data_IF_508933080677
#
_entry.id   IF_508933080677
#
_cell.length_a   1.000
_cell.length_b   1.000
_cell.length_c   1.000
_cell.angle_alpha   90.00
_cell.angle_beta   90.00
_cell.angle_gamma   90.00
#
_symmetry.space_group_name_H-M   'P 1'
#
loop_
_entity.id
_entity.type
_entity.pdbx_description
1 polymer ?
#
# COMPACT_ATOMS: atom_id res chain seq x y z
N UNK A 1 6.23 -16.79 13.28
CA UNK A 1 5.98 -18.38 12.08
C UNK A 1 5.57 -17.51 10.80
N UNK A 2 6.32 -17.58 9.43
CA UNK A 2 6.15 -17.24 8.29
C UNK A 2 4.42 -18.06 7.72
N UNK A 3 3.82 -17.43 7.02
CA UNK A 3 2.03 -17.28 6.94
C UNK A 3 2.03 -18.41 5.94
N UNK A 4 2.90 -18.03 5.11
CA UNK A 4 2.97 -19.30 3.50
C UNK A 4 4.12 -18.90 2.90
N UNK A 5 4.69 -19.95 1.97
CA UNK A 5 6.10 -20.19 1.17
C UNK A 5 5.03 -20.25 -0.41
N UNK A 6 5.40 -19.99 -1.21
CA UNK A 6 4.65 -20.10 -2.67
C UNK A 6 5.59 -20.40 -3.36
N UNK A 7 5.30 -21.02 -4.27
CA UNK A 7 5.89 -21.65 -5.27
C UNK A 7 5.84 -20.98 -6.76
N UNK A 8 6.55 -20.14 -7.23
CA UNK A 8 6.51 -19.92 -8.83
C UNK A 8 6.69 -21.04 -9.36
N UNK A 9 6.10 -21.78 -10.39
CA UNK A 9 6.38 -23.06 -11.13
C UNK A 9 6.70 -22.36 -12.96
N UNK A 10 6.28 -21.58 -13.26
CA UNK A 10 6.39 -20.34 -14.27
C UNK A 10 8.03 -20.37 -14.41
N UNK A 11 8.74 -19.27 -13.52
CA UNK A 11 10.09 -19.00 -12.98
C UNK A 11 11.12 -19.79 -12.30
N UNK A 12 10.46 -20.88 -12.03
CA UNK A 12 11.00 -21.61 -11.29
C UNK A 12 11.68 -20.97 -9.69
N UNK A 13 10.27 -20.58 -8.70
CA UNK A 13 11.89 -20.02 -7.14
C UNK A 13 10.45 -20.12 -6.89
N UNK A 14 10.77 -20.04 -5.38
CA UNK A 14 10.22 -19.93 -4.25
C UNK A 14 10.65 -18.40 -3.95
N UNK A 15 9.42 -18.06 -2.81
CA UNK A 15 9.03 -16.76 -1.76
C UNK A 15 8.40 -17.23 -0.47
N UNK A 16 8.86 -16.42 0.22
CA UNK A 16 7.63 -16.46 1.82
C UNK A 16 7.84 -14.88 2.04
N UNK A 17 6.27 -14.82 2.48
CA UNK A 17 6.17 -12.94 3.10
C UNK A 17 5.46 -13.68 4.47
N UNK A 18 6.07 -12.90 5.48
CA UNK A 18 5.66 -12.53 6.70
C UNK A 18 4.88 -11.19 6.66
N UNK A 19 3.16 -11.76 6.66
CA UNK A 19 2.12 -10.40 6.95
C UNK A 19 1.87 -9.99 8.38
N UNK A 20 2.67 -9.85 9.07
CA UNK A 20 3.23 -9.05 10.61
C UNK A 20 4.22 -8.85 10.06
N UNK A 21 5.07 -8.86 10.08
CA UNK A 21 7.11 -8.67 10.32
C UNK A 21 7.21 -7.75 8.81
N UNK A 22 7.12 -7.88 7.68
CA UNK A 22 6.83 -7.28 6.56
C UNK A 22 8.08 -8.62 5.49
N UNK A 23 9.15 -9.47 6.38
CA UNK A 23 9.87 -10.05 6.11
C UNK A 23 9.53 -10.90 5.10
N UNK A 24 10.78 -10.64 4.00
CA UNK A 24 10.32 -11.16 2.87
C UNK A 24 12.01 -11.94 2.45
N UNK A 25 11.46 -13.45 2.07
CA UNK A 25 12.42 -14.09 1.46
C UNK A 25 12.44 -14.74 0.35
N UNK A 26 13.23 -14.98 -0.52
CA UNK A 26 13.51 -15.30 -2.20
C UNK A 26 14.43 -16.48 -2.42
N UNK A 27 14.10 -17.71 -2.65
CA UNK A 27 15.31 -18.46 -3.66
C UNK A 27 15.78 -17.51 -4.87
N UNK A 28 16.88 -17.92 -5.33
CA UNK A 28 17.19 -17.95 -6.79
C UNK A 28 16.30 -18.78 -7.66
N UNK A 29 16.58 -18.94 -9.11
CA UNK A 29 15.79 -19.80 -9.43
C UNK A 29 16.15 -21.45 -9.10
N UNK A 30 15.59 -22.09 -8.98
CA UNK A 30 15.50 -23.82 -8.76
C UNK A 30 15.79 -24.07 -10.24
N UNK A 31 17.26 -25.52 -9.79
CA UNK A 31 16.98 -26.69 -11.21
C UNK A 31 15.77 -27.51 -10.85
N UNK A 32 16.21 -28.60 -11.91
CA UNK A 32 15.63 -29.83 -11.94
C UNK A 32 15.57 -30.43 -10.46
N UNK A 33 16.27 -30.44 -9.77
CA UNK A 33 16.37 -31.01 -8.28
C UNK A 33 15.58 -30.42 -7.37
N UNK A 34 14.81 -29.05 -7.82
CA UNK A 34 14.60 -28.05 -6.56
C UNK A 34 16.13 -27.52 -5.70
N UNK A 35 17.42 -27.58 -6.70
CA UNK A 35 18.33 -26.44 -6.02
C UNK A 35 18.45 -25.41 -6.03
N UNK A 36 18.98 -24.20 -5.43
CA UNK A 36 19.19 -23.12 -5.28
C UNK A 36 20.26 -22.73 -6.20
N UNK A 37 20.00 -22.09 -7.35
CA UNK A 37 20.75 -21.90 -8.08
C UNK A 37 21.90 -20.42 -8.48
N UNK A 38 21.88 -19.69 -7.51
CA UNK A 38 21.82 -18.44 -7.17
C UNK A 38 22.01 -17.48 -8.40
N UNK A 39 21.14 -17.98 -9.16
CA UNK A 39 20.49 -16.71 -10.52
C UNK A 39 18.98 -16.08 -9.76
N UNK A 40 19.14 -14.70 -10.07
CA UNK A 40 17.96 -14.01 -10.04
C UNK A 40 17.04 -14.39 -10.64
N UNK A 41 15.87 -14.36 -10.50
CA UNK A 41 14.50 -14.71 -11.33
C UNK A 41 14.30 -13.68 -11.84
N UNK A 42 14.06 -13.20 -13.11
CA UNK A 42 13.44 -11.96 -13.45
C UNK A 42 12.37 -11.27 -13.62
N UNK A 43 11.65 -12.25 -13.39
CA UNK A 43 10.44 -11.45 -12.75
C UNK A 43 9.09 -12.87 -11.91
N UNK A 44 8.11 -12.50 -11.44
CA UNK A 44 7.48 -13.29 -10.91
C UNK A 44 5.88 -13.67 -11.93
N UNK A 45 5.06 -14.59 -11.66
CA UNK A 45 4.06 -15.12 -12.44
C UNK A 45 2.69 -14.30 -12.23
N UNK A 46 2.99 -13.58 -10.85
CA UNK A 46 2.04 -12.67 -10.13
C UNK A 46 2.58 -11.79 -9.42
N UNK A 47 2.27 -10.20 -9.53
CA UNK A 47 2.99 -8.90 -9.02
C UNK A 47 2.84 -9.55 -7.55
N UNK A 48 3.92 -9.48 -6.53
CA UNK A 48 3.89 -9.29 -4.96
C UNK A 48 3.51 -8.45 -4.86
N UNK A 49 3.01 -7.16 -5.28
CA UNK A 49 2.72 -6.01 -4.83
C UNK A 49 2.46 -5.17 -5.79
N UNK A 50 1.20 -4.93 -5.86
CA UNK A 50 0.45 -4.00 -6.81
C UNK A 50 0.14 -2.30 -5.96
N UNK A 51 0.15 -1.79 -6.81
CA UNK A 51 -0.87 -0.33 -6.52
C UNK A 51 -1.95 -0.24 -7.10
N UNK A 52 -2.84 0.04 -5.95
CA UNK A 52 -4.72 0.50 -5.94
C UNK A 52 -4.62 1.50 -6.12
N UNK A 53 -5.38 2.26 -7.15
CA UNK A 53 -5.57 3.65 -7.08
C UNK A 53 -7.54 3.84 -6.09
N UNK A 54 -7.53 4.28 -5.44
CA UNK A 54 -8.42 4.11 -4.17
C UNK A 54 -9.21 5.82 -4.19
N UNK A 55 -8.03 6.65 -5.27
CA UNK A 55 -8.65 7.93 -4.93
C UNK A 55 -9.11 8.81 -5.84
N UNK A 56 -10.06 9.32 -6.30
CA UNK A 56 -10.34 10.10 -7.75
C UNK A 56 -10.16 11.93 -7.14
N UNK A 57 -9.93 11.91 -6.09
CA UNK A 57 -9.36 13.24 -5.49
C UNK A 57 -9.11 14.02 -4.83
N UNK A 58 -8.21 14.96 -4.58
CA UNK A 58 -7.45 15.24 -3.33
C UNK A 58 -7.67 16.37 -2.54
N UNK A 59 -8.33 16.23 -1.42
CA UNK A 59 -8.49 17.92 -0.75
C UNK A 59 -7.15 18.71 -0.68
N UNK A 60 -5.91 17.97 -0.07
CA UNK A 60 -4.53 18.80 -0.09
C UNK A 60 -4.32 19.52 -1.50
N UNK A 61 -4.60 18.73 -2.51
CA UNK A 61 -4.30 19.65 -4.00
C UNK A 61 -5.47 20.08 -4.15
N UNK A 62 -6.40 20.60 -4.01
CA UNK A 62 -7.63 21.26 -3.74
C UNK A 62 -7.34 22.81 -3.56
N UNK A 63 -7.08 22.23 -2.37
CA UNK A 63 -6.85 23.97 -1.14
C UNK A 63 -5.28 24.58 -1.92
N UNK A 64 -4.71 23.82 -2.87
CA UNK A 64 -3.41 24.65 -3.21
C UNK A 64 -2.07 24.52 -2.37
N UNK A 65 -1.84 23.13 -1.75
CA UNK A 65 -1.35 23.51 -0.44
C UNK A 65 0.16 22.35 -1.23
N UNK A 66 -0.45 21.68 -2.22
CA UNK A 66 1.20 20.69 -2.96
C UNK A 66 1.57 22.02 -4.04
N UNK A 67 1.06 22.80 -4.22
CA UNK A 67 1.85 24.03 -5.00
C UNK A 67 2.15 25.12 -4.52
N UNK A 68 1.83 25.68 -3.28
CA UNK A 68 2.59 26.54 -1.96
C UNK A 68 3.55 25.63 -1.61
N UNK A 69 3.70 24.55 -1.07
CA UNK A 69 5.05 23.51 -1.18
C UNK A 69 5.71 23.58 -2.37
N UNK A 70 5.39 23.73 -3.31
CA UNK A 70 6.44 23.64 -4.60
C UNK A 70 6.59 22.43 -5.14
N UNK A 71 5.61 21.72 -5.11
CA UNK A 71 5.21 20.20 -5.59
C UNK A 71 4.18 19.88 -5.96
N UNK A 72 5.12 18.82 -7.94
CA UNK A 72 4.28 18.48 -8.58
C UNK A 72 3.48 17.58 -8.54
N UNK A 73 2.09 17.45 -8.97
CA UNK A 73 1.30 16.52 -8.86
C UNK A 73 1.35 15.82 -10.31
N UNK A 74 1.35 14.90 -10.42
CA UNK A 74 1.16 13.88 -11.92
C UNK A 74 0.20 13.40 -12.26
N UNK A 75 -0.97 13.00 -10.38
CA UNK A 75 -2.23 12.86 -10.64
C UNK A 75 -3.10 14.24 -10.61
N UNK A 76 -2.64 15.05 -11.38
CA UNK A 76 -3.59 16.41 -11.45
C UNK A 76 -4.77 16.82 -10.38
N UNK A 77 -3.88 16.74 -9.24
CA UNK A 77 -5.02 16.59 -7.70
C UNK A 77 -5.76 18.00 -7.44
N UNK A 78 -5.31 19.03 -8.37
CA UNK A 78 -5.84 20.98 -7.93
C UNK A 78 -6.58 21.21 -8.88
N UNK A 79 -6.69 20.32 -9.93
CA UNK A 79 -7.80 20.29 -11.13
C UNK A 79 -8.65 19.40 -11.60
N UNK A 80 -8.34 18.09 -11.13
CA UNK A 80 -9.22 16.82 -11.70
C UNK A 80 -10.18 16.55 -10.04
N UNK A 81 -11.26 15.80 -10.89
CA UNK A 81 -11.98 15.63 -9.77
C UNK A 81 -12.36 14.39 -10.31
N UNK A 82 -13.03 13.06 -9.55
CA UNK A 82 -13.11 12.04 -10.21
C UNK A 82 -13.97 11.38 -8.62
N UNK A 83 -15.15 10.14 -8.86
CA UNK A 83 -15.54 9.70 -7.81
C UNK A 83 -14.07 8.80 -7.44
N UNK A 84 -14.37 8.54 -5.85
CA UNK A 84 -13.21 7.51 -5.29
C UNK A 84 -14.19 6.30 -5.85
N UNK A 85 -12.81 4.85 -5.54
CA UNK A 85 -13.13 3.76 -5.78
C UNK A 85 -14.47 3.13 -5.03
N UNK A 86 -15.27 2.26 -5.68
CA UNK A 86 -16.04 1.89 -4.81
C UNK A 86 -15.73 0.25 -4.43
N UNK A 87 -16.11 0.28 -2.90
CA UNK A 87 -15.68 -0.60 -1.76
C UNK A 87 -16.23 -2.33 -2.81
N UNK A 88 -16.91 -2.47 -3.73
CA UNK A 88 -17.52 -3.52 -4.14
C UNK A 88 -15.79 -3.54 -5.29
N UNK A 89 -15.89 -2.67 -5.47
CA UNK A 89 -14.96 -2.85 -7.33
C UNK A 89 -13.43 -3.00 -6.34
N UNK A 90 -12.82 -2.63 -4.80
CA UNK A 90 -12.05 -2.56 -4.20
C UNK A 90 -12.07 -4.16 -4.04
N UNK A 91 -12.66 -4.74 -3.73
CA UNK A 91 -13.44 -6.01 -2.82
C UNK A 91 -13.11 -7.07 -3.90
N UNK A 92 -13.43 -6.96 -4.93
CA UNK A 92 -13.23 -7.78 -6.42
C UNK A 92 -12.01 -8.19 -6.50
N UNK A 93 -11.36 -6.83 -6.64
CA UNK A 93 -9.87 -6.58 -6.66
C UNK A 93 -9.04 -7.32 -6.01
N UNK A 94 -9.21 -7.04 -4.29
CA UNK A 94 -8.73 -7.54 -3.35
C UNK A 94 -8.66 -9.41 -3.34
N UNK A 95 -9.94 -9.96 -3.67
CA UNK A 95 -10.48 -10.99 -3.59
C UNK A 95 -9.33 -12.09 -4.72
N UNK A 96 -9.76 -11.18 -6.18
CA UNK A 96 -8.62 -11.78 -7.15
C UNK A 96 -6.82 -12.42 -6.56
N UNK A 97 -6.77 -11.18 -5.48
CA UNK A 97 -5.10 -10.80 -5.20
C UNK A 97 -4.87 -12.01 -4.07
N UNK A 98 -6.15 -12.46 -3.40
CA UNK A 98 -6.02 -13.68 -2.25
C UNK A 98 -4.90 -14.89 -2.80
N UNK A 99 -4.01 -15.01 -1.56
CA UNK A 99 -2.96 -15.98 -1.87
C UNK A 99 -1.55 -15.72 -2.93
N UNK A 100 -1.85 -14.91 -3.46
CA UNK A 100 -1.05 -14.46 -4.95
C UNK A 100 -0.01 -13.44 -4.72
N UNK A 101 -1.01 -12.20 -4.15
CA UNK A 101 -0.15 -10.61 -3.73
C UNK A 101 0.03 -10.33 -2.71
N UNK A 102 0.83 -9.89 -1.73
CA UNK A 102 1.08 -9.90 -0.53
C UNK A 102 1.22 -8.86 -0.39
N UNK A 103 0.93 -7.59 -0.73
CA UNK A 103 0.76 -6.23 -0.62
C UNK A 103 -0.04 -5.51 -1.40
N UNK A 104 -0.37 -4.69 -0.61
CA UNK A 104 -1.43 -3.25 -1.68
C UNK A 104 -0.73 -1.92 -1.54
N UNK A 105 -0.30 -1.08 -2.24
CA UNK A 105 0.14 0.30 -1.85
C UNK A 105 -1.21 1.10 -2.21
N UNK A 106 -2.21 1.53 -1.61
CA UNK A 106 -3.10 2.56 -1.73
C UNK A 106 -2.87 3.51 -2.35
N UNK A 107 -3.31 4.04 -3.23
CA UNK A 107 -2.72 5.52 -3.71
C UNK A 107 -4.21 5.89 -4.69
N UNK A 108 -3.80 6.31 -5.76
CA UNK A 108 -4.76 7.43 -6.91
C UNK A 108 -4.35 9.07 -6.80
N UNK A 109 -5.32 9.55 -7.04
CA UNK A 109 -5.51 11.17 -7.20
C UNK A 109 -5.70 11.55 -5.72
N UNK A 110 -4.53 11.36 -4.44
CA UNK A 110 -5.68 11.98 -3.39
C UNK A 110 -4.68 11.31 -2.33
N UNK A 111 -4.85 11.72 -1.23
CA UNK A 111 -4.43 10.89 0.15
C UNK A 111 -5.47 9.82 0.45
N UNK A 112 -4.71 8.44 0.66
CA UNK A 112 -5.90 7.46 0.83
C UNK A 112 -7.00 7.54 2.30
N UNK A 113 -5.70 8.11 3.54
CA UNK A 113 -6.42 8.19 4.51
C UNK A 113 -7.79 9.05 4.63
N UNK A 114 -8.15 10.03 3.97
CA UNK A 114 -9.17 10.55 3.33
C UNK A 114 -10.19 10.01 2.75
N UNK A 115 -10.33 8.81 2.35
CA UNK A 115 -11.30 8.04 1.66
C UNK A 115 -12.33 7.79 2.35
N UNK A 116 -13.57 8.01 2.14
CA UNK A 116 -14.96 7.61 2.79
C UNK A 116 -15.03 6.75 3.10
N UNK A 117 -14.72 5.56 2.69
CA UNK A 117 -14.50 4.13 3.39
C UNK A 117 -13.40 3.36 3.77
N UNK A 118 -12.21 4.32 4.11
CA UNK A 118 -11.22 3.79 3.93
C UNK A 118 -11.04 2.52 5.12
N UNK A 119 -11.62 2.88 6.75
CA UNK A 119 -11.35 1.25 7.39
C UNK A 119 -11.99 0.00 6.82
N UNK A 120 -12.67 0.25 5.95
CA UNK A 120 -13.69 -0.85 5.34
C UNK A 120 -12.69 -1.18 4.31
N UNK A 121 -12.17 -0.62 3.24
CA UNK A 121 -10.66 -0.75 2.56
C UNK A 121 -9.89 -1.65 3.30
N UNK A 122 -9.01 -1.29 4.47
CA UNK A 122 -8.00 -2.24 5.21
C UNK A 122 -8.74 -2.93 5.64
N UNK A 123 -9.60 -3.08 6.23
CA UNK A 123 -10.41 -4.73 6.24
C UNK A 123 -10.63 -5.79 5.30
N UNK A 124 -10.81 -4.78 4.01
CA UNK A 124 -10.92 -6.29 3.16
C UNK A 124 -9.52 -6.73 2.61
N UNK A 125 -8.75 -5.36 2.83
CA UNK A 125 -6.78 -5.89 2.77
C UNK A 125 -6.81 -7.36 3.97
N UNK A 126 -7.05 -7.20 4.84
CA UNK A 126 -6.65 -7.87 5.83
C UNK A 126 -7.58 -9.37 5.33
N UNK A 127 -8.49 -9.40 5.11
CA UNK A 127 -9.32 -10.67 5.09
C UNK A 127 -8.75 -11.05 3.99
N UNK A 128 -8.13 -10.45 3.10
CA UNK A 128 -8.27 -11.09 1.80
C UNK A 128 -6.21 -11.98 1.75
N UNK A 129 -5.83 -11.57 2.80
CA UNK A 129 -4.15 -11.68 3.51
C UNK A 129 -3.29 -10.76 2.64
N UNK A 130 -3.89 -9.54 2.17
CA UNK A 130 -2.93 -8.33 1.80
C UNK A 130 -2.46 -7.51 2.78
N UNK A 131 -1.64 -6.96 3.17
CA UNK A 131 -0.83 -6.02 3.56
C UNK A 131 -0.70 -4.57 2.86
N UNK A 132 -1.94 -3.94 3.29
CA UNK A 132 -2.30 -2.26 3.27
C UNK A 132 -0.96 -1.57 3.13
N UNK A 133 -0.33 -0.72 2.54
CA UNK A 133 0.35 0.26 2.52
C UNK A 133 -0.31 1.96 2.03
N UNK A 134 0.31 2.59 2.52
CA UNK A 134 -0.27 4.26 1.30
C UNK A 134 1.31 5.20 1.56
N UNK A 135 0.63 6.42 0.95
CA UNK A 135 1.17 7.61 0.99
C UNK A 135 0.37 8.16 1.37
N UNK A 136 0.77 9.68 1.92
CA UNK A 136 -0.07 10.96 2.95
C UNK A 136 0.89 12.15 2.98
N UNK A 137 0.32 12.73 2.71
CA UNK A 137 0.55 14.07 2.92
C UNK A 137 0.65 14.45 4.56
N UNK A 138 -0.13 13.95 5.22
CA UNK A 138 -0.17 13.88 6.80
C UNK A 138 -1.88 15.50 7.06
N UNK A 139 -1.93 15.59 6.12
CA UNK A 139 -3.16 16.60 6.17
C UNK A 139 -4.31 15.71 6.36
N UNK A 140 -4.90 16.74 7.66
CA UNK A 140 -6.23 15.75 8.27
C UNK A 140 -5.84 14.38 9.19
N UNK A 141 -4.67 14.13 9.33
CA UNK A 141 -4.00 12.81 9.97
C UNK A 141 -4.57 13.13 11.39
N UNK A 142 -5.75 12.00 12.01
CA UNK A 142 -5.67 12.70 13.27
C UNK A 142 -5.40 11.23 14.29
N UNK A 143 -5.22 11.15 15.52
CA UNK A 143 -4.83 9.68 16.72
C UNK A 143 -5.79 8.76 15.96
N UNK A 144 -6.87 8.57 15.59
CA UNK A 144 -7.91 7.93 15.26
C UNK A 144 -7.49 7.11 14.24
N UNK A 145 -6.99 7.52 13.17
CA UNK A 145 -6.97 7.48 12.01
C UNK A 145 -5.04 7.05 11.79
N UNK A 146 -3.92 7.34 12.91
CA UNK A 146 -2.66 6.93 13.02
C UNK A 146 -2.95 5.39 14.18
N UNK A 147 -3.90 5.45 14.93
CA UNK A 147 -4.58 3.67 15.41
C UNK A 147 -4.85 3.17 13.95
N UNK A 148 -5.51 3.28 13.46
CA UNK A 148 -6.08 2.41 12.65
C UNK A 148 -5.11 1.88 11.37
N UNK A 149 -4.13 2.88 11.19
CA UNK A 149 -2.46 2.88 10.81
C UNK A 149 -1.92 1.50 11.14
N UNK A 150 -1.77 2.02 12.32
CA UNK A 150 -1.02 0.91 13.78
C UNK A 150 -1.71 -0.57 13.48
N UNK A 151 -3.26 -0.93 13.69
CA UNK A 151 -3.69 -2.15 13.63
C UNK A 151 -3.59 -2.70 12.20
N UNK A 152 -3.50 -1.87 10.94
CA UNK A 152 -4.01 -2.70 9.84
C UNK A 152 -2.94 -2.43 8.56
N UNK A 153 -1.88 -1.32 9.03
CA UNK A 153 -1.47 -1.05 7.51
C UNK A 153 0.41 -2.00 7.84
N UNK A 154 0.98 -2.12 6.56
CA UNK A 154 2.61 -2.38 6.73
C UNK A 154 3.06 -1.30 7.17
N UNK A 155 3.00 -0.26 6.20
CA UNK A 155 3.84 0.56 6.39
C UNK A 155 2.49 1.86 5.44
N UNK A 156 3.22 2.69 6.41
CA UNK A 156 2.64 4.32 6.01
C UNK A 156 3.73 6.25 5.61
N UNK A 157 3.67 6.05 4.51
CA UNK A 157 4.90 6.77 4.23
C UNK A 157 4.33 8.46 4.52
N UNK A 158 4.63 9.66 4.81
CA UNK A 158 4.12 10.81 4.95
C UNK A 158 5.20 11.39 3.90
N UNK A 159 4.87 12.24 2.80
CA UNK A 159 5.19 12.67 2.08
C UNK A 159 5.71 14.44 2.81
N UNK A 160 6.95 14.89 2.52
CA UNK A 160 7.56 16.14 3.34
C UNK A 160 7.07 17.56 2.37
N UNK A 161 6.09 17.68 2.77
CA UNK A 161 5.13 19.35 2.29
C UNK A 161 6.15 20.29 3.21
N UNK A 162 6.75 20.94 3.93
CA UNK A 162 7.68 21.69 4.22
C UNK A 162 6.60 22.12 5.16
N UNK A 163 5.73 21.85 5.85
CA UNK A 163 4.83 22.17 6.96
C UNK A 163 4.13 21.31 8.02
N UNK A 164 3.97 22.28 8.81
CA UNK A 164 3.48 21.47 10.50
C UNK A 164 2.42 20.84 10.50
N UNK A 165 1.64 20.16 9.85
CA UNK A 165 0.84 19.58 9.55
C UNK A 165 1.35 17.56 9.30
N UNK A 166 2.58 18.12 8.24
CA UNK A 166 2.92 16.77 8.10
C UNK A 166 4.16 16.28 9.28
N UNK A 167 4.99 17.10 10.13
CA UNK A 167 5.78 16.99 11.02
C UNK A 167 4.63 16.22 12.31
N UNK A 168 3.13 16.43 12.65
CA UNK A 168 2.31 16.67 13.30
C UNK A 168 2.19 15.03 12.74
N UNK A 169 1.26 14.52 11.90
CA UNK A 169 1.44 13.32 11.03
C UNK A 169 2.18 12.77 11.56
N UNK A 170 2.90 12.65 11.40
CA UNK A 170 4.49 11.82 11.89
C UNK A 170 4.56 12.02 13.83
N UNK A 171 4.42 12.33 13.97
CA UNK A 171 4.36 12.91 15.58
C UNK A 171 3.61 11.75 16.10
N UNK A 172 1.88 11.52 15.40
CA UNK A 172 0.97 10.72 15.24
C UNK A 172 0.89 9.27 14.93
N UNK A 173 2.07 9.22 14.28
CA UNK A 173 2.48 7.70 14.38
C UNK A 173 3.28 7.26 15.23
N UNK A 174 4.23 8.00 15.58
CA UNK A 174 4.94 7.68 16.74
C UNK A 174 4.48 7.44 18.25
N UNK A 175 3.28 8.32 18.21
CA UNK A 175 2.47 7.86 19.65
C UNK A 175 2.08 6.59 19.54
N UNK A 176 1.98 5.78 18.46
CA UNK A 176 0.93 5.08 18.45
C UNK A 176 2.11 3.66 18.26
N UNK A 177 3.49 4.55 18.12
CA UNK A 177 4.94 2.77 18.05
C UNK A 177 4.83 2.25 19.53
#
# INVERSE_FOLDING_TARGET
MMRYVIEDTKYCFKYAFDTETGAYVRTGILDDKGRDTGKDPFQASFPHLIDVGIMGHCIHGKTGLCAKAGVGCYQSGLWKEEPNMTVEDFRWIAEQCKGKTNQFALGGRGDPDQHEQFVEILQICRENQLVPNFTTSGYGMTPEIAALCKQYCGAVAVSWYRSSYTLRAIQQFWMQA
#
